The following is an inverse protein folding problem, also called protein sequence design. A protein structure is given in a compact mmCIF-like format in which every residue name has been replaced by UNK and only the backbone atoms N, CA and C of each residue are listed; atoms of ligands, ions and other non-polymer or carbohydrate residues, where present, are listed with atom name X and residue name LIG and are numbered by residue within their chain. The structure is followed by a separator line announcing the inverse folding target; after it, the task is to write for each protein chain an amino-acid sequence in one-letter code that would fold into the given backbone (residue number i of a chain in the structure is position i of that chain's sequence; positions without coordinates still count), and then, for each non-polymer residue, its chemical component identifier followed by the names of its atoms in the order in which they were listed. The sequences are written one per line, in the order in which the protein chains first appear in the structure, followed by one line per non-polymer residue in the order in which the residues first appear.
data_IF_713856384965
#
_entry.id   IF_713856384965
#
_cell.length_a   1.000
_cell.length_b   1.000
_cell.length_c   1.000
_cell.angle_alpha   90.00
_cell.angle_beta   90.00
_cell.angle_gamma   90.00
#
_symmetry.space_group_name_H-M   'P 1'
#
loop_
_entity.id
_entity.type
_entity.pdbx_description
1 polymer ?
#
# COMPACT_ATOMS: atom_id res chain seq x y z
N UNK A 1 10.78 -17.16 53.59
CA UNK A 1 10.86 -18.35 52.34
C UNK A 1 9.46 -19.69 52.30
N UNK A 2 8.82 -20.18 52.98
CA UNK A 2 7.78 -20.83 52.68
C UNK A 2 6.39 -20.67 51.98
N UNK A 3 6.27 -19.03 52.42
CA UNK A 3 5.13 -18.69 52.39
C UNK A 3 5.22 -18.04 50.83
N UNK A 4 6.60 -16.77 51.03
CA UNK A 4 7.11 -15.93 49.95
C UNK A 4 7.10 -16.85 48.42
N UNK A 5 7.41 -18.31 48.68
CA UNK A 5 7.39 -19.66 47.79
C UNK A 5 6.01 -19.85 47.17
N UNK A 6 5.03 -19.98 48.32
CA UNK A 6 3.66 -20.41 48.26
C UNK A 6 2.82 -19.18 47.50
N UNK A 7 3.11 -18.00 47.97
CA UNK A 7 2.20 -16.75 47.32
C UNK A 7 2.68 -16.83 45.76
N UNK A 8 4.34 -16.66 45.27
CA UNK A 8 4.83 -16.98 44.12
C UNK A 8 4.32 -18.19 43.52
N UNK A 9 3.38 -19.53 43.53
CA UNK A 9 3.08 -20.78 43.09
C UNK A 9 1.97 -19.86 42.56
N UNK A 10 1.05 -19.35 43.91
CA UNK A 10 -0.60 -19.24 43.82
C UNK A 10 -0.33 -18.01 42.59
N UNK A 11 0.55 -16.88 42.60
CA UNK A 11 0.82 -16.13 41.37
C UNK A 11 0.48 -16.77 40.02
N UNK A 12 1.95 -17.07 39.97
CA UNK A 12 2.18 -17.83 38.57
C UNK A 12 1.47 -19.03 38.42
N UNK A 13 0.11 -19.93 39.30
CA UNK A 13 -1.12 -20.39 38.96
C UNK A 13 -1.88 -19.75 38.50
N UNK A 14 -2.67 -18.40 39.28
CA UNK A 14 -3.51 -17.70 38.62
C UNK A 14 -3.13 -16.81 37.04
N UNK A 15 -1.79 -16.24 37.53
CA UNK A 15 -1.55 -16.10 35.48
C UNK A 15 -1.40 -17.16 34.65
N UNK A 16 -1.01 -18.22 34.87
CA UNK A 16 -1.25 -19.50 34.08
C UNK A 16 -2.85 -20.04 33.54
N UNK A 17 -3.45 -19.65 34.67
CA UNK A 17 -5.15 -20.15 34.35
C UNK A 17 -5.97 -18.96 33.39
N UNK A 18 -5.27 -17.72 33.55
CA UNK A 18 -5.77 -16.65 33.04
C UNK A 18 -5.42 -16.73 31.97
N UNK A 19 -4.19 -16.73 31.66
CA UNK A 19 -3.39 -16.73 30.03
C UNK A 19 -4.29 -18.18 29.31
N UNK A 20 -4.03 -19.14 29.71
CA UNK A 20 -5.20 -20.41 28.91
C UNK A 20 -6.62 -19.78 29.05
N UNK A 21 -7.15 -19.16 30.03
CA UNK A 21 -8.65 -18.83 29.94
C UNK A 21 -8.69 -18.33 28.53
N UNK A 22 -7.86 -17.02 28.26
CA UNK A 22 -7.88 -16.04 27.18
C UNK A 22 -7.50 -16.68 26.00
N UNK A 23 -6.16 -17.67 26.16
CA UNK A 23 -6.36 -18.45 24.79
C UNK A 23 -7.19 -18.68 24.16
N UNK A 24 -7.95 -20.12 25.32
CA UNK A 24 -8.93 -20.44 24.68
C UNK A 24 -10.12 -19.21 24.23
N UNK A 25 -10.41 -18.47 24.96
CA UNK A 25 -11.27 -17.55 24.00
C UNK A 25 -10.90 -16.91 22.83
N UNK A 26 -10.06 -16.35 22.52
CA UNK A 26 -9.21 -15.88 21.33
C UNK A 26 -9.46 -16.82 20.45
N UNK A 27 -8.79 -18.47 20.25
CA UNK A 27 -9.18 -19.15 19.52
C UNK A 27 -10.52 -19.76 19.15
N UNK A 28 -11.17 -19.27 20.03
CA UNK A 28 -12.87 -19.44 19.82
C UNK A 28 -13.55 -18.16 19.02
N UNK A 29 -13.02 -17.20 19.36
CA UNK A 29 -13.56 -15.91 18.12
C UNK A 29 -12.84 -16.17 17.38
N UNK A 30 -11.51 -16.48 16.79
CA UNK A 30 -11.05 -16.43 15.45
C UNK A 30 -11.61 -17.89 14.86
N UNK A 31 -12.36 -18.91 15.24
CA UNK A 31 -12.96 -20.06 14.86
C UNK A 31 -14.70 -19.65 14.22
N UNK A 32 -14.53 -18.44 15.32
CA UNK A 32 -16.08 -17.45 14.72
C UNK A 32 -16.41 -16.72 13.50
N UNK A 33 -15.17 -16.33 12.89
CA UNK A 33 -15.21 -15.96 11.79
C UNK A 33 -14.43 -16.58 10.45
N UNK A 34 -15.63 -17.22 9.73
CA UNK A 34 -15.35 -18.14 8.77
C UNK A 34 -14.24 -17.50 7.61
N UNK A 35 -13.77 -16.69 7.41
CA UNK A 35 -13.37 -16.03 6.01
C UNK A 35 -12.31 -14.83 7.09
N UNK A 36 -10.78 -15.55 6.73
CA UNK A 36 -9.93 -14.48 7.31
C UNK A 36 -8.79 -14.11 6.52
N UNK A 37 -8.32 -13.24 6.06
CA UNK A 37 -7.57 -12.50 5.02
C UNK A 37 -6.84 -11.94 5.58
N UNK A 38 -5.39 -12.76 5.17
CA UNK A 38 -3.95 -11.40 6.25
C UNK A 38 -3.48 -10.91 4.73
N UNK A 39 -3.25 -9.38 4.41
CA UNK A 39 -2.77 -8.80 3.18
C UNK A 39 -1.23 -8.31 3.34
N UNK A 40 -0.58 -9.11 3.29
CA UNK A 40 1.19 -8.42 3.57
C UNK A 40 1.61 -8.28 2.20
N UNK A 41 3.19 -7.67 2.56
CA UNK A 41 3.80 -7.19 1.40
C UNK A 41 3.78 -5.85 1.66
N UNK A 42 5.26 -4.84 0.86
CA UNK A 42 5.44 -3.60 0.88
C UNK A 42 4.18 -2.76 0.80
N UNK A 43 4.25 -2.46 -1.06
CA UNK A 43 2.80 -1.71 -1.35
C UNK A 43 1.68 -1.95 -1.78
N UNK A 44 0.39 -1.27 -1.61
CA UNK A 44 -0.52 -1.79 -2.47
C UNK A 44 -1.53 -2.28 -1.47
N UNK A 45 -1.14 -2.53 -0.18
CA UNK A 45 -1.55 -3.22 0.92
C UNK A 45 -3.38 -2.94 1.50
N UNK A 46 -3.15 -1.23 1.55
CA UNK A 46 -4.40 -1.02 1.97
C UNK A 46 -5.09 -1.04 0.58
N UNK A 47 -4.97 -0.48 -0.51
CA UNK A 47 -5.86 -1.12 -1.43
C UNK A 47 -6.15 -2.42 -2.20
N UNK A 48 -5.79 -3.03 -2.05
CA UNK A 48 -5.94 -4.43 -1.98
C UNK A 48 -7.07 -5.52 -0.72
N UNK A 49 -6.81 -4.91 0.11
CA UNK A 49 -7.55 -4.56 1.16
C UNK A 49 -8.83 -4.45 1.36
N UNK A 50 -9.42 -2.61 0.94
CA UNK A 50 -10.27 -2.26 0.55
C UNK A 50 -11.13 -2.53 -0.69
N UNK A 51 -10.30 -3.24 -1.51
CA UNK A 51 -10.70 -4.09 -2.62
C UNK A 51 -11.49 -5.59 -2.21
N UNK A 52 -10.93 -6.23 -2.03
CA UNK A 52 -11.30 -7.49 -1.03
C UNK A 52 -12.38 -7.01 -0.01
N UNK A 53 -12.47 -5.96 0.71
CA UNK A 53 -13.70 -5.93 1.42
C UNK A 53 -14.89 -5.51 0.82
N UNK A 54 -14.74 -4.44 -0.46
CA UNK A 54 -15.31 -4.33 -1.50
C UNK A 54 -16.25 -5.65 -1.53
N UNK A 55 -15.34 -6.64 -2.46
CA UNK A 55 -15.73 -8.25 -3.26
C UNK A 55 -16.53 -8.66 -1.88
N UNK A 56 -16.14 -8.42 -1.31
CA UNK A 56 -17.15 -9.94 0.10
C UNK A 56 -18.10 -9.18 0.51
N UNK A 57 -18.23 -7.89 0.76
CA UNK A 57 -19.63 -7.10 1.05
C UNK A 57 -20.67 -7.26 -0.51
N UNK A 58 -20.09 -7.17 -1.39
CA UNK A 58 -20.83 -7.01 -2.66
C UNK A 58 -21.30 -8.42 -2.78
N UNK A 59 -20.90 -9.64 -2.62
CA UNK A 59 -21.09 -11.06 -2.67
C UNK A 59 -21.90 -11.50 -1.41
N UNK A 60 -22.34 -10.32 -0.33
CA UNK A 60 -23.74 -10.94 0.79
C UNK A 60 -22.28 -11.19 2.23
N UNK A 61 -21.72 -11.09 1.98
CA UNK A 61 -20.81 -11.13 3.46
C UNK A 61 -20.96 -10.29 4.31
N UNK A 62 -21.28 -10.31 5.52
CA UNK A 62 -20.54 -8.98 6.52
C UNK A 62 -19.58 -9.60 7.07
N UNK A 63 -18.82 -8.64 6.07
CA UNK A 63 -17.15 -8.31 6.03
C UNK A 63 -16.81 -6.88 6.60
N UNK A 64 -15.52 -7.12 7.87
CA UNK A 64 -14.91 -6.49 8.61
C UNK A 64 -14.00 -5.95 7.28
N UNK A 65 -13.46 -5.20 7.10
CA UNK A 65 -11.96 -4.32 6.44
C UNK A 65 -11.52 -3.46 7.65
N UNK A 66 -10.13 -4.07 7.45
CA UNK A 66 -9.19 -3.19 8.60
C UNK A 66 -7.47 -2.72 7.67
N UNK A 67 -7.96 -1.28 7.71
CA UNK A 67 -6.38 -0.98 7.09
C UNK A 67 -5.31 -0.38 8.00
N UNK A 68 -4.18 -0.45 7.65
CA UNK A 68 -3.01 0.51 8.42
C UNK A 68 -1.87 1.36 7.74
N UNK A 69 -2.53 2.05 6.50
CA UNK A 69 -1.74 2.83 5.46
C UNK A 69 -1.31 4.38 6.67
N UNK A 70 -1.86 5.03 5.79
CA UNK A 70 -1.82 6.66 6.54
C UNK A 70 -2.62 6.69 7.23
N UNK A 71 -3.84 6.49 6.71
CA UNK A 71 -4.87 6.27 8.18
C UNK A 71 -5.55 5.22 8.44
N UNK A 72 -5.56 4.25 9.79
CA UNK A 72 -5.93 3.00 10.19
C UNK A 72 -7.62 3.40 9.95
N UNK A 73 -7.90 2.54 9.68
CA UNK A 73 -9.71 2.43 9.61
C UNK A 73 -10.56 0.86 9.69
N UNK A 74 -11.27 0.82 10.23
CA UNK A 74 -12.22 -0.34 10.36
C UNK A 74 -13.28 0.09 9.03
N UNK A 75 -13.66 -0.55 8.24
CA UNK A 75 -14.91 -0.44 7.36
C UNK A 75 -15.69 -1.83 7.59
N UNK A 76 -16.75 -1.63 7.21
CA UNK A 76 -17.95 -2.15 7.97
C UNK A 76 -19.04 -2.35 6.83
N UNK A 77 -19.82 -3.34 6.57
CA UNK A 77 -20.48 -3.72 5.85
C UNK A 77 -21.73 -3.17 5.80
N UNK A 78 -22.15 -2.39 6.63
CA UNK A 78 -23.82 -1.68 7.48
C UNK A 78 -23.63 -0.52 7.57
N UNK A 79 -21.96 0.30 7.34
CA UNK A 79 -22.00 1.34 6.99
C UNK A 79 -21.09 2.09 6.45
N UNK A 80 -21.48 3.39 5.43
CA UNK A 80 -20.62 3.76 4.58
C UNK A 80 -19.53 4.64 5.00
N UNK A 81 -19.62 5.03 6.35
CA UNK A 81 -18.36 6.19 7.13
C UNK A 81 -17.32 4.58 7.57
N UNK A 82 -16.16 5.48 7.45
CA UNK A 82 -14.66 4.64 8.06
C UNK A 82 -14.87 5.19 9.13
N UNK A 83 -14.37 4.02 10.34
CA UNK A 83 -14.09 4.33 11.38
C UNK A 83 -12.54 4.28 11.85
N UNK A 84 -12.35 5.72 12.37
CA UNK A 84 -11.29 5.53 12.32
C UNK A 84 -10.13 4.79 13.90
N UNK A 85 -9.28 4.02 13.78
CA UNK A 85 -8.45 3.08 14.73
C UNK A 85 -7.83 4.43 15.60
N UNK A 86 -7.82 4.66 16.85
CA UNK A 86 -7.55 5.27 17.75
C UNK A 86 -6.40 5.04 18.23
N UNK A 87 -5.06 4.72 17.65
CA UNK A 87 -3.96 4.25 18.25
C UNK A 87 -3.46 4.69 19.73
N UNK A 88 -2.83 3.78 20.78
CA UNK A 88 -1.89 4.21 21.79
C UNK A 88 -1.02 5.47 21.50
N UNK A 89 -0.39 6.15 22.14
CA UNK A 89 0.94 6.71 22.39
C UNK A 89 2.14 5.80 22.03
N UNK A 90 1.91 4.22 22.03
CA UNK A 90 3.15 3.39 21.86
C UNK A 90 3.24 2.93 20.59
N UNK A 91 1.93 3.51 19.64
CA UNK A 91 2.10 2.89 18.23
C UNK A 91 0.90 2.10 18.09
N UNK A 92 1.11 1.13 17.35
CA UNK A 92 0.64 0.11 16.74
C UNK A 92 1.17 -1.15 17.38
N UNK A 93 0.17 -1.81 18.14
CA UNK A 93 0.35 -3.27 18.78
C UNK A 93 -0.65 -4.42 18.61
N UNK A 94 -0.23 -5.22 19.56
CA UNK A 94 -0.64 -6.83 19.60
C UNK A 94 -2.25 -6.15 20.46
N UNK A 95 -2.15 -5.17 20.88
CA UNK A 95 -3.85 -5.27 21.41
C UNK A 95 -4.58 -4.67 20.71
N UNK A 96 -3.88 -4.01 19.71
CA UNK A 96 -5.06 -3.25 18.73
C UNK A 96 -5.52 -4.24 17.78
N UNK A 97 -4.70 -5.42 17.18
CA UNK A 97 -5.34 -6.16 16.30
C UNK A 97 -6.52 -6.97 16.77
N UNK A 98 -6.32 -7.47 18.74
CA UNK A 98 -6.77 -8.05 19.61
C UNK A 98 -8.52 -7.21 19.36
N UNK A 99 -8.31 -6.12 19.85
CA UNK A 99 -9.30 -5.10 19.61
C UNK A 99 -9.99 -4.92 18.38
N UNK A 100 -9.18 -5.79 17.37
CA UNK A 100 -10.15 -5.51 15.78
C UNK A 100 -10.89 -6.97 15.56
N UNK A 101 -10.09 -8.19 16.55
CA UNK A 101 -10.66 -9.24 16.15
C UNK A 101 -12.13 -8.97 17.03
N UNK A 102 -12.14 -9.31 18.36
CA UNK A 102 -13.48 -8.94 19.48
C UNK A 102 -13.89 -7.82 18.78
N UNK A 103 -13.84 -6.92 18.62
CA UNK A 103 -15.03 -6.03 17.26
C UNK A 103 -15.60 -7.05 16.35
N UNK A 104 -15.03 -7.24 15.71
CA UNK A 104 -15.38 -8.71 14.82
C UNK A 104 -16.64 -9.35 14.90
N UNK A 105 -16.07 -10.48 15.93
CA UNK A 105 -16.61 -10.86 16.60
C UNK A 105 -17.81 -10.76 17.16
N UNK A 106 -18.03 -9.45 17.90
CA UNK A 106 -19.32 -8.75 18.50
C UNK A 106 -20.50 -8.34 17.25
N UNK A 107 -19.82 -8.13 16.19
CA UNK A 107 -20.90 -7.85 15.17
C UNK A 107 -20.93 -8.94 14.44
N UNK A 108 -20.79 -10.66 14.93
CA UNK A 108 -21.11 -11.65 14.81
C UNK A 108 -20.98 -11.77 12.63
N UNK A 109 -19.55 -11.09 12.25
CA UNK A 109 -19.22 -11.38 10.78
C UNK A 109 -19.13 -12.29 10.45
N UNK A 110 -18.73 -12.57 8.99
CA UNK A 110 -18.66 -13.65 8.32
C UNK A 110 -17.22 -13.50 7.95
N UNK A 111 -16.85 -12.95 7.77
CA UNK A 111 -15.26 -12.10 6.84
C UNK A 111 -14.58 -10.88 7.94
N UNK A 112 -13.51 -11.42 8.24
CA UNK A 112 -11.92 -10.61 8.67
C UNK A 112 -11.35 -10.19 7.51
N UNK A 113 -10.87 -8.76 6.61
CA UNK A 113 -9.64 -8.74 5.70
C UNK A 113 -8.81 -7.77 6.40
N UNK A 114 -7.80 -8.06 6.70
CA UNK A 114 -6.98 -7.35 7.39
C UNK A 114 -5.65 -7.24 6.93
N UNK A 115 -5.40 -5.90 7.15
CA UNK A 115 -3.74 -5.37 6.11
C UNK A 115 -2.76 -5.85 7.38
N UNK A 116 -1.83 -6.50 7.23
CA UNK A 116 -0.57 -6.64 8.09
C UNK A 116 -0.32 -5.41 8.35
N UNK A 117 0.57 -5.46 9.39
CA UNK A 117 1.16 -4.24 9.87
C UNK A 117 2.31 -4.51 10.07
N UNK A 118 2.74 -5.83 10.30
CA UNK A 118 3.97 -5.73 11.25
C UNK A 118 5.58 -5.97 9.88
N UNK A 119 6.17 -4.71 10.77
CA UNK A 119 7.28 -4.99 9.79
C UNK A 119 8.66 -5.38 10.18
N UNK A 120 8.49 -6.33 11.14
CA UNK A 120 9.01 -7.23 12.22
C UNK A 120 9.05 -8.79 11.94
N UNK A 121 9.89 -9.55 11.42
CA UNK A 121 9.36 -10.49 11.31
C UNK A 121 8.93 -11.47 12.23
N UNK A 122 9.26 -11.30 13.23
CA UNK A 122 8.54 -12.21 14.58
C UNK A 122 6.94 -11.50 14.95
N UNK A 123 7.01 -10.41 14.21
CA UNK A 123 5.29 -10.16 14.69
C UNK A 123 4.50 -10.37 13.47
N UNK A 124 4.98 -10.83 12.65
CA UNK A 124 4.43 -11.25 11.24
C UNK A 124 3.69 -12.70 11.77
N UNK A 125 4.96 -13.64 11.98
CA UNK A 125 4.34 -14.97 12.87
C UNK A 125 3.39 -14.85 13.80
N UNK A 126 3.55 -14.26 14.91
CA UNK A 126 2.49 -13.95 16.04
C UNK A 126 0.85 -13.43 15.25
N UNK A 127 1.45 -12.55 14.32
CA UNK A 127 0.17 -12.00 14.50
C UNK A 127 -0.50 -12.96 13.22
N UNK A 128 -0.08 -13.84 12.41
CA UNK A 128 -0.48 -15.20 11.44
C UNK A 128 -1.01 -16.10 12.14
N UNK A 129 -0.56 -16.73 13.31
CA UNK A 129 0.18 -17.95 13.73
C UNK A 129 -1.26 -18.05 15.09
N UNK A 130 -1.17 -16.73 15.99
CA UNK A 130 -1.90 -15.94 17.37
C UNK A 130 -2.91 -15.75 17.39
N UNK A 131 -3.06 -14.58 16.34
CA UNK A 131 -3.86 -14.07 16.37
C UNK A 131 -4.97 -13.63 15.10
N UNK A 132 -4.95 -13.78 13.98
CA UNK A 132 -5.68 -13.88 12.84
C UNK A 132 -5.77 -15.21 12.20
N UNK A 133 -4.84 -15.89 12.09
CA UNK A 133 -5.07 -17.48 11.45
C UNK A 133 -6.04 -17.27 10.56
N UNK A 134 -5.42 -16.61 9.46
CA UNK A 134 -5.70 -16.10 8.22
C UNK A 134 -6.16 -17.53 7.31
N UNK A 135 -6.70 -17.91 7.18
CA UNK A 135 -7.07 -19.25 5.49
C UNK A 135 -6.78 -18.60 4.30
N UNK A 136 -7.03 -16.99 3.89
CA UNK A 136 -6.68 -16.89 2.84
C UNK A 136 -5.25 -16.01 3.02
N UNK A 137 -3.95 -16.09 2.86
CA UNK A 137 -2.84 -15.15 2.90
C UNK A 137 -2.84 -14.70 1.85
N UNK A 138 -2.25 -13.21 1.59
CA UNK A 138 -1.81 -12.59 0.35
C UNK A 138 -0.28 -12.24 0.47
N UNK A 139 0.66 -12.17 -0.81
CA UNK A 139 1.79 -11.19 -0.32
C UNK A 139 1.32 -10.32 -1.97
N UNK A 140 1.37 -9.44 -1.24
CA UNK A 140 1.10 -8.35 -2.39
C UNK A 140 2.45 -8.21 -3.37
N UNK A 141 3.37 -7.76 -2.98
CA UNK A 141 4.67 -7.54 -3.76
C UNK A 141 5.76 -7.60 -2.65
N UNK A 142 7.26 -8.07 -3.12
CA UNK A 142 8.20 -7.76 -2.46
C UNK A 142 9.54 -7.08 -2.84
N UNK A 143 9.94 -5.55 -2.41
CA UNK A 143 10.42 -4.60 -2.66
C UNK A 143 11.14 -3.96 -2.13
N UNK A 144 11.61 -3.16 -2.35
CA UNK A 144 13.41 -2.85 -1.10
C UNK A 144 12.24 -1.33 -0.43
N UNK A 145 12.28 -1.65 0.67
CA UNK A 145 11.50 -0.85 1.99
C UNK A 145 12.19 -1.68 2.86
N UNK A 146 12.19 -0.60 4.25
CA UNK A 146 12.54 -0.91 5.62
C UNK A 146 13.38 -1.95 5.45
N UNK A 147 14.83 -2.03 4.44
CA UNK A 147 15.57 -3.51 4.77
C UNK A 147 16.19 -3.09 6.12
N UNK A 148 16.48 -1.87 6.90
CA UNK A 148 16.91 -1.80 8.36
C UNK A 148 16.45 -3.00 9.41
N UNK A 149 14.86 -3.31 8.98
CA UNK A 149 14.11 -4.41 9.87
C UNK A 149 13.82 -5.49 9.13
N UNK A 150 13.73 -5.76 7.97
CA UNK A 150 13.27 -6.82 7.25
C UNK A 150 14.76 -8.18 6.93
N UNK A 151 15.25 -7.16 6.25
CA UNK A 151 16.92 -7.64 6.05
C UNK A 151 17.34 -6.59 4.69
N UNK A 152 18.80 -7.25 4.98
CA UNK A 152 19.52 -6.37 3.85
C UNK A 152 19.00 -6.92 2.36
N UNK A 153 18.77 -7.63 2.08
CA UNK A 153 18.17 -8.07 0.72
C UNK A 153 16.70 -8.46 0.15
N UNK A 154 16.51 -8.42 -0.78
CA UNK A 154 14.77 -9.00 -1.13
C UNK A 154 14.67 -10.17 -0.89
N UNK A 155 15.40 -11.17 -1.12
CA UNK A 155 15.34 -12.29 -0.43
C UNK A 155 14.98 -12.23 0.99
N UNK A 156 15.43 -11.82 2.18
CA UNK A 156 15.22 -12.04 3.28
C UNK A 156 13.84 -11.43 3.61
N UNK A 157 13.66 -10.27 2.85
CA UNK A 157 12.13 -9.44 2.89
C UNK A 157 11.49 -10.76 2.47
N UNK A 158 11.64 -10.87 1.08
CA UNK A 158 10.56 -12.62 0.71
C UNK A 158 10.41 -13.94 1.98
N UNK A 159 11.46 -14.19 2.77
CA UNK A 159 11.36 -15.09 3.72
C UNK A 159 10.56 -14.67 5.03
N UNK A 160 11.02 -13.26 5.37
CA UNK A 160 9.83 -12.46 6.55
C UNK A 160 8.70 -12.60 5.79
N UNK A 161 8.38 -12.20 4.92
CA UNK A 161 6.80 -12.74 4.49
C UNK A 161 6.36 -13.86 3.96
N UNK A 162 7.22 -14.90 3.72
CA UNK A 162 7.00 -16.57 3.98
C UNK A 162 6.42 -17.04 5.17
N UNK A 163 7.30 -16.36 6.17
CA UNK A 163 6.96 -16.88 7.35
C UNK A 163 5.38 -16.56 7.81
N UNK A 164 4.11 -15.87 7.43
CA UNK A 164 2.92 -15.34 7.38
C UNK A 164 1.97 -16.12 6.59
N UNK A 165 2.77 -17.12 5.83
CA UNK A 165 2.01 -17.96 5.07
C UNK A 165 0.94 -18.77 5.41
N UNK A 166 0.03 -18.69 5.43
CA UNK A 166 -1.20 -19.80 6.81
C UNK A 166 -1.33 -21.62 6.61
N UNK A 167 -1.53 -22.04 7.74
CA UNK A 167 -1.56 -23.63 7.37
C UNK A 167 -2.44 -23.97 6.88
N UNK A 168 -2.71 -25.32 6.05
CA UNK A 168 -3.85 -25.86 5.62
C UNK A 168 -4.86 -24.50 5.54
N UNK A 169 -4.18 -23.78 3.94
CA UNK A 169 -5.09 -22.82 3.60
C UNK A 169 -4.61 -22.31 2.18
N UNK A 170 -5.31 -20.98 1.60
CA UNK A 170 -4.69 -20.69 0.49
C UNK A 170 -3.74 -19.37 0.57
N UNK A 171 -2.98 -19.41 -0.65
CA UNK A 171 -1.87 -18.49 -0.53
C UNK A 171 -1.82 -17.99 -1.78
N UNK A 172 -2.11 -16.53 -2.13
CA UNK A 172 -2.79 -15.46 -3.37
C UNK A 172 -0.96 -14.56 -3.80
N UNK A 173 -0.52 -14.75 -4.52
CA UNK A 173 0.88 -13.92 -5.03
C UNK A 173 0.70 -13.36 -6.30
N UNK A 174 1.30 -12.31 -7.04
CA UNK A 174 1.43 -12.25 -8.23
C UNK A 174 2.74 -12.93 -8.75
N UNK A 175 2.77 -13.31 -9.77
CA UNK A 175 4.03 -13.38 -10.76
C UNK A 175 5.33 -12.98 -10.25
N UNK A 176 6.34 -13.35 -9.95
CA UNK A 176 7.60 -12.88 -9.54
C UNK A 176 9.08 -14.29 -9.57
N UNK A 177 9.78 -13.31 -9.00
CA UNK A 177 11.26 -14.18 -8.72
C UNK A 177 10.93 -15.35 -7.94
N UNK A 178 10.11 -14.51 -6.59
CA UNK A 178 10.07 -15.50 -5.42
C UNK A 178 9.14 -16.57 -5.11
N UNK A 179 7.96 -16.38 -6.67
CA UNK A 179 6.67 -17.28 -6.75
C UNK A 179 7.50 -18.85 -6.17
N UNK A 180 9.07 -19.36 -6.86
CA UNK A 180 9.07 -20.53 -6.50
C UNK A 180 9.46 -21.05 -4.50
N UNK A 181 10.35 -19.88 -4.29
CA UNK A 181 10.33 -19.63 -2.58
C UNK A 181 8.49 -19.96 -2.24
N UNK A 182 8.31 -19.25 -2.35
CA UNK A 182 6.63 -19.02 -1.52
C UNK A 182 5.80 -20.44 -1.35
N UNK A 183 6.21 -21.60 -2.46
CA UNK A 183 5.52 -22.49 -3.06
C UNK A 183 6.29 -23.70 -2.35
N UNK A 184 7.45 -23.64 -1.81
CA UNK A 184 8.76 -24.42 -0.78
C UNK A 184 8.02 -24.61 0.54
N UNK A 185 7.44 -23.14 0.69
CA UNK A 185 7.11 -22.60 2.30
C UNK A 185 5.68 -23.10 2.35
N UNK A 186 4.71 -22.81 1.30
CA UNK A 186 3.30 -23.01 1.15
C UNK A 186 3.50 -24.57 1.15
N UNK A 187 3.97 -25.61 0.41
CA UNK A 187 4.19 -26.92 0.45
C UNK A 187 4.51 -27.58 2.20
N UNK A 188 5.21 -27.00 2.65
CA UNK A 188 5.35 -27.28 4.25
C UNK A 188 4.36 -26.95 5.22
N UNK A 189 3.30 -26.29 4.66
CA UNK A 189 2.08 -25.70 5.80
C UNK A 189 1.45 -26.06 5.13
N UNK A 190 0.77 -27.33 3.81
CA UNK A 190 -0.11 -28.06 3.76
C UNK A 190 -0.82 -26.46 3.17
N UNK A 191 -0.49 -25.84 2.23
CA UNK A 191 -1.09 -24.71 1.32
C UNK A 191 -0.86 -24.65 0.01
N UNK A 192 -2.16 -24.46 -0.27
CA UNK A 192 -2.01 -24.13 -2.12
C UNK A 192 -2.18 -22.76 -2.32
N UNK A 193 -1.38 -22.89 -3.40
CA UNK A 193 -0.25 -21.35 -4.25
C UNK A 193 -1.47 -20.80 -5.16
N UNK A 194 -1.81 -19.91 -5.24
CA UNK A 194 -2.86 -19.02 -6.55
C UNK A 194 -1.85 -18.15 -7.05
N UNK A 195 -1.42 -18.03 -8.30
CA UNK A 195 -0.66 -16.98 -8.87
C UNK A 195 -1.84 -16.26 -10.16
N UNK A 196 -1.51 -14.80 -9.72
CA UNK A 196 -2.99 -14.40 -9.88
C UNK A 196 -2.85 -14.33 -11.82
N UNK A 197 -3.58 -14.29 -12.26
CA UNK A 197 -4.10 -13.56 -13.72
C UNK A 197 -4.00 -12.38 -13.88
N UNK A 198 -3.41 -11.18 -14.66
CA UNK A 198 -3.44 -10.20 -14.80
C UNK A 198 -4.39 -9.49 -16.00
N UNK A 199 -4.16 -10.63 -16.90
CA UNK A 199 -5.12 -10.44 -18.00
C UNK A 199 -6.58 -10.38 -18.05
N UNK A 200 -6.71 -10.87 -16.78
CA UNK A 200 -8.36 -11.10 -16.75
C UNK A 200 -9.01 -9.64 -16.14
N UNK A 201 -8.08 -8.83 -15.91
CA UNK A 201 -8.18 -7.29 -15.54
C UNK A 201 -7.83 -6.23 -16.83
N UNK A 202 -9.21 -5.86 -17.26
CA UNK A 202 -9.00 -5.09 -18.66
C UNK A 202 -8.50 -3.44 -18.06
N UNK A 203 -8.05 -3.00 -19.30
CA UNK A 203 -7.87 -1.21 -19.05
C UNK A 203 -9.19 -0.34 -18.75
N UNK A 204 -10.07 -0.62 -19.89
CA UNK A 204 -11.61 -0.10 -19.55
C UNK A 204 -12.07 -0.61 -18.40
N UNK A 205 -11.44 -1.57 -17.28
CA UNK A 205 -12.39 -2.00 -16.34
C UNK A 205 -11.40 -0.90 -15.25
N UNK A 206 -10.27 -0.62 -15.45
CA UNK A 206 -9.33 0.09 -14.27
C UNK A 206 -9.33 1.49 -14.61
N UNK A 207 -10.20 2.14 -15.58
CA UNK A 207 -10.14 3.07 -15.97
C UNK A 207 -11.75 3.58 -15.36
N UNK A 208 -12.40 3.17 -14.69
CA UNK A 208 -14.01 3.00 -13.72
C UNK A 208 -13.57 4.06 -12.34
N UNK A 209 -12.53 3.38 -11.71
CA UNK A 209 -11.68 4.24 -10.40
C UNK A 209 -11.41 5.36 -10.81
N UNK A 210 -11.52 6.10 -9.46
CA UNK A 210 -11.31 7.44 -9.34
C UNK A 210 -10.24 7.88 -8.72
N UNK A 211 -9.32 6.71 -9.03
CA UNK A 211 -8.34 6.87 -8.47
C UNK A 211 -6.79 5.48 -9.20
N UNK A 212 -6.16 5.84 -9.36
CA UNK A 212 -4.99 4.81 -9.83
C UNK A 212 -4.90 3.11 -9.22
N UNK A 213 -5.33 2.68 -9.76
CA UNK A 213 -5.45 1.02 -9.27
C UNK A 213 -4.48 0.15 -10.59
N UNK A 214 -3.66 -0.74 -9.84
CA UNK A 214 -2.71 -1.41 -10.66
C UNK A 214 -3.53 -2.95 -10.61
N UNK A 215 -3.18 -2.94 -11.90
CA UNK A 215 -4.11 -4.78 -12.56
C UNK A 215 -3.43 -5.59 -11.25
N UNK A 216 -1.97 -5.65 -11.14
CA UNK A 216 -1.75 -6.91 -10.27
C UNK A 216 -2.51 -6.62 -8.97
N UNK A 217 -3.31 -5.53 -8.52
CA UNK A 217 -3.99 -4.93 -6.95
C UNK A 217 -5.24 -5.68 -7.40
N UNK A 218 -5.87 -5.38 -8.52
CA UNK A 218 -7.30 -6.04 -8.76
C UNK A 218 -7.30 -7.20 -9.10
N UNK A 219 -5.99 -8.01 -9.53
CA UNK A 219 -5.75 -9.19 -10.06
C UNK A 219 -5.66 -10.18 -8.38
N UNK A 220 -5.48 -9.80 -7.39
CA UNK A 220 -5.29 -10.20 -6.28
C UNK A 220 -6.71 -10.52 -5.70
N UNK A 221 -7.17 -8.63 -5.48
CA UNK A 221 -9.03 -9.28 -5.05
C UNK A 221 -9.85 -10.14 -6.08
N UNK A 222 -9.56 -10.32 -7.40
CA UNK A 222 -10.13 -11.10 -7.89
C UNK A 222 -10.08 -12.53 -7.75
N UNK A 223 -8.79 -13.05 -7.05
CA UNK A 223 -8.24 -14.31 -6.79
C UNK A 223 -8.85 -15.09 -5.60
N UNK A 224 -8.83 -13.61 -4.65
CA UNK A 224 -10.17 -14.20 -3.53
C UNK A 224 -11.59 -14.24 -4.12
N UNK A 225 -12.19 -13.65 -4.94
CA UNK A 225 -13.51 -14.18 -5.26
C UNK A 225 -13.60 -15.30 -5.98
N UNK A 226 -12.25 -15.63 -6.72
CA UNK A 226 -11.90 -17.15 -7.43
C UNK A 226 -12.36 -18.42 -6.24
N UNK A 227 -11.47 -18.18 -5.02
CA UNK A 227 -11.28 -19.19 -3.89
C UNK A 227 -12.52 -19.45 -3.58
N UNK A 228 -13.61 -18.29 -3.17
CA UNK A 228 -14.61 -18.03 -2.57
C UNK A 228 -16.10 -18.33 -2.98
N UNK A 229 -15.33 -18.78 -4.12
CA UNK A 229 -16.71 -19.00 -5.71
C UNK A 229 -17.96 -17.57 -5.94
N UNK A 230 -17.44 -16.67 -5.94
CA UNK A 230 -17.33 -15.24 -6.11
C UNK A 230 -17.52 -14.81 -7.53
N UNK A 231 -18.95 -14.91 -8.28
CA UNK A 231 -18.52 -14.28 -9.48
C UNK A 231 -17.84 -13.23 -10.12
N UNK A 232 -16.91 -12.83 -11.50
CA UNK A 232 -16.29 -12.29 -11.26
C UNK A 232 -17.17 -10.51 -11.86
N UNK A 233 -18.22 -10.61 -11.97
CA UNK A 233 -19.22 -9.39 -12.11
C UNK A 233 -19.24 -8.72 -11.02
N UNK A 234 -19.87 -9.58 -9.73
CA UNK A 234 -20.21 -9.67 -8.39
C UNK A 234 -18.82 -8.68 -7.71
N UNK A 235 -17.45 -9.71 -8.28
CA UNK A 235 -16.39 -9.13 -7.32
C UNK A 235 -16.03 -7.67 -8.23
N UNK A 236 -15.88 -7.40 -9.53
CA UNK A 236 -15.99 -6.47 -10.25
C UNK A 236 -16.89 -4.78 -9.49
N UNK A 237 -18.02 -5.42 -9.67
CA UNK A 237 -18.64 -3.99 -9.12
C UNK A 237 -18.40 -3.81 -7.56
N UNK A 238 -17.81 -5.46 -6.62
CA UNK A 238 -17.57 -5.16 -5.16
C UNK A 238 -16.36 -4.27 -5.17
N UNK A 239 -15.18 -4.26 -6.13
CA UNK A 239 -14.28 -3.77 -6.05
C UNK A 239 -14.62 -2.09 -6.42
N UNK A 240 -15.41 -1.68 -7.71
CA UNK A 240 -15.34 -0.12 -8.07
C UNK A 240 -16.90 0.23 -6.76
N UNK A 241 -17.11 -0.22 -6.03
CA UNK A 241 -17.84 0.61 -4.87
C UNK A 241 -17.04 0.50 -3.65
N UNK A 242 -15.66 -0.32 -3.41
CA UNK A 242 -14.70 -0.29 -2.54
C UNK A 242 -14.42 1.78 -2.23
N UNK A 243 -14.04 1.38 -0.70
CA UNK A 243 -13.58 3.05 0.01
C UNK A 243 -12.08 3.19 -0.76
N UNK A 244 -12.08 4.38 -1.49
CA UNK A 244 -10.51 4.51 -1.90
C UNK A 244 -9.70 4.62 -0.39
N UNK A 245 -8.75 4.61 -0.46
CA UNK A 245 -7.28 4.53 0.30
C UNK A 245 -7.49 6.01 0.31
N UNK A 246 -7.74 6.64 1.53
CA UNK A 246 -7.29 8.39 1.92
C UNK A 246 -6.20 8.59 1.14
N UNK A 247 -5.43 7.82 0.85
CA UNK A 247 -3.61 8.40 -0.02
C UNK A 247 -3.66 8.24 -1.01
N UNK A 248 -4.96 7.41 -1.39
CA UNK A 248 -4.63 6.69 -2.82
C UNK A 248 -4.37 7.60 -3.70
N UNK A 249 -3.47 7.15 -4.94
CA UNK A 249 -3.04 7.61 -6.24
C UNK A 249 -3.66 8.62 -7.32
N UNK A 250 -4.33 9.69 -7.27
CA UNK A 250 -5.08 10.16 -8.12
C UNK A 250 -4.20 10.84 -9.37
N UNK A 251 -4.81 10.93 -10.41
CA UNK A 251 -4.45 11.65 -11.51
C UNK A 251 -5.54 12.89 -12.06
N UNK A 252 -5.06 13.99 -11.33
CA UNK A 252 -5.57 15.44 -11.33
C UNK A 252 -5.28 16.61 -12.68
N UNK A 253 -6.65 16.51 -13.48
CA UNK A 253 -6.40 17.70 -14.57
C UNK A 253 -6.07 18.86 -13.64
N UNK A 254 -5.20 19.83 -13.83
CA UNK A 254 -4.84 20.71 -13.35
C UNK A 254 -4.49 21.94 -14.86
N UNK A 255 -4.74 23.13 -14.49
CA UNK A 255 -4.69 24.74 -14.99
C UNK A 255 -5.43 24.83 -16.12
N UNK A 256 -5.40 24.35 -17.46
CA UNK A 256 -6.18 25.32 -18.50
C UNK A 256 -7.34 24.20 -18.73
N UNK A 257 -8.84 24.75 -18.62
CA UNK A 257 -9.72 23.74 -19.03
C UNK A 257 -9.69 23.29 -20.33
N UNK A 258 -9.15 23.75 -21.20
CA UNK A 258 -9.51 23.66 -22.80
C UNK A 258 -8.34 22.66 -22.84
N UNK A 259 -7.24 22.67 -22.40
CA UNK A 259 -6.05 21.62 -22.98
C UNK A 259 -5.31 21.74 -21.18
N UNK A 260 -6.25 20.62 -20.34
CA UNK A 260 -5.49 20.44 -19.11
C UNK A 260 -4.32 19.56 -18.83
N UNK A 261 -3.59 19.89 -17.79
CA UNK A 261 -1.72 19.20 -17.67
C UNK A 261 -2.95 18.20 -16.63
N UNK A 262 -1.72 17.06 -16.18
CA UNK A 262 -2.35 15.71 -15.62
C UNK A 262 -0.92 15.64 -14.45
N UNK A 263 -1.49 16.40 -12.87
CA UNK A 263 -0.91 15.94 -11.55
C UNK A 263 -1.11 14.24 -11.83
N UNK A 264 0.25 13.95 -11.48
CA UNK A 264 0.82 12.43 -11.19
C UNK A 264 1.84 12.75 -9.32
N UNK A 265 0.97 12.74 -8.38
CA UNK A 265 1.66 12.65 -7.13
C UNK A 265 2.60 11.17 -6.76
N UNK A 266 3.66 11.74 -7.31
CA UNK A 266 4.78 9.96 -6.84
C UNK A 266 5.24 10.31 -5.72
N UNK A 267 5.09 11.99 -4.98
CA UNK A 267 6.05 11.67 -3.71
C UNK A 267 5.90 10.38 -2.69
N UNK A 268 5.14 9.89 -2.82
CA UNK A 268 4.47 8.93 -1.64
C UNK A 268 5.56 7.66 -2.14
N UNK A 269 6.08 7.63 -3.69
CA UNK A 269 6.53 6.61 -4.26
C UNK A 269 8.22 7.15 -3.94
N UNK A 270 8.75 6.30 -2.45
CA UNK A 270 9.88 6.92 -2.50
C UNK A 270 11.03 5.40 -2.46
N UNK A 271 10.68 4.76 -3.75
CA UNK A 271 11.67 3.99 -4.05
C UNK A 271 11.46 3.90 -5.89
N UNK A 272 12.62 3.48 -6.04
CA UNK A 272 12.92 3.57 -7.81
C UNK A 272 12.03 3.00 -8.69
N UNK A 273 11.64 1.69 -8.01
CA UNK A 273 11.13 0.53 -8.99
C UNK A 273 9.21 1.50 -8.86
N UNK A 274 9.01 1.63 -7.58
CA UNK A 274 7.32 1.69 -7.13
C UNK A 274 7.23 3.09 -8.17
N UNK A 275 8.23 3.81 -8.23
CA UNK A 275 8.08 5.35 -9.53
C UNK A 275 8.01 5.19 -10.60
N UNK A 276 8.71 4.31 -11.11
CA UNK A 276 8.60 3.49 -12.67
C UNK A 276 7.72 3.00 -12.65
N UNK A 277 6.70 2.13 -12.06
CA UNK A 277 5.77 1.38 -12.28
C UNK A 277 4.60 2.66 -12.17
N UNK A 278 4.61 3.66 -11.20
CA UNK A 278 3.54 4.53 -11.44
C UNK A 278 3.44 5.61 -12.58
N UNK A 279 4.53 5.29 -13.50
CA UNK A 279 5.20 6.27 -14.79
C UNK A 279 4.57 5.43 -15.99
N UNK A 280 5.34 3.66 -15.97
CA UNK A 280 3.92 2.89 -16.96
C UNK A 280 2.80 2.92 -16.76
N UNK A 281 2.27 2.96 -15.49
CA UNK A 281 0.60 3.19 -15.60
C UNK A 281 -0.02 4.12 -16.33
N UNK A 282 0.44 5.41 -15.51
CA UNK A 282 0.14 7.00 -16.35
C UNK A 282 0.24 6.91 -17.67
N UNK A 283 1.74 5.38 -18.92
CA UNK A 283 1.52 5.08 -19.81
C UNK A 283 0.11 4.65 -20.63
N UNK A 284 -0.04 3.72 -20.01
CA UNK A 284 -1.28 2.56 -20.10
C UNK A 284 -2.12 3.16 -19.84
N UNK A 285 -2.38 4.10 -18.95
CA UNK A 285 -3.97 4.92 -19.14
C UNK A 285 -3.82 5.94 -20.21
N UNK A 286 -3.02 5.95 -21.18
CA UNK A 286 -3.06 7.12 -22.14
C UNK A 286 -2.83 8.58 -21.92
N UNK A 287 -2.58 8.65 -20.57
CA UNK A 287 -1.82 10.29 -20.44
C UNK A 287 -0.55 11.03 -21.21
N UNK A 288 -0.95 12.25 -21.19
CA UNK A 288 0.69 12.84 -22.20
C UNK A 288 1.57 12.58 -21.80
N UNK A 289 2.53 11.60 -22.48
CA UNK A 289 4.27 11.21 -21.72
C UNK A 289 5.21 11.48 -22.94
N UNK A 290 4.66 11.70 -23.49
CA UNK A 290 6.06 12.37 -24.73
C UNK A 290 7.23 13.76 -24.36
N UNK A 291 6.41 14.73 -23.56
CA UNK A 291 6.71 15.92 -22.72
C UNK A 291 6.81 16.08 -21.31
N UNK A 292 6.72 15.45 -20.67
CA UNK A 292 6.33 15.73 -18.80
C UNK A 292 7.56 16.31 -18.59
N UNK A 293 6.93 17.19 -17.18
CA UNK A 293 7.63 18.08 -16.15
C UNK A 293 8.06 16.91 -15.06
N UNK A 294 8.79 16.84 -14.73
CA UNK A 294 9.32 16.20 -13.40
C UNK A 294 9.74 17.15 -12.17
N UNK A 295 9.11 16.86 -11.22
CA UNK A 295 9.36 17.28 -10.27
C UNK A 295 9.89 16.83 -9.20
N UNK A 296 11.47 16.95 -8.89
CA UNK A 296 12.10 15.91 -8.06
C UNK A 296 12.13 16.67 -6.79
N UNK A 297 11.88 16.02 -5.56
CA UNK A 297 11.76 16.63 -4.13
C UNK A 297 13.27 16.01 -3.56
N UNK A 298 14.00 16.42 -3.03
CA UNK A 298 15.41 16.27 -2.41
C UNK A 298 15.38 16.13 -0.92
N UNK A 299 15.78 15.82 -0.32
CA UNK A 299 16.45 15.72 1.15
C UNK A 299 17.63 15.03 1.86
N UNK A 300 18.36 16.12 2.46
CA UNK A 300 19.35 16.45 3.39
C UNK A 300 19.92 15.04 4.17
N UNK A 301 18.66 14.72 4.88
CA UNK A 301 18.85 13.66 5.32
C UNK A 301 18.78 12.14 4.57
N UNK A 302 18.46 12.26 3.23
CA UNK A 302 18.51 11.00 2.93
C UNK A 302 19.25 11.11 1.24
N UNK A 303 20.70 11.63 1.17
CA UNK A 303 21.30 11.89 -0.04
C UNK A 303 21.59 10.28 -0.93
N UNK A 304 21.81 9.72 0.07
CA UNK A 304 22.12 7.95 -0.71
C UNK A 304 20.49 7.55 -1.84
N UNK A 305 19.10 7.69 -1.00
CA UNK A 305 18.19 8.11 -2.07
C UNK A 305 18.19 8.96 -3.50
N UNK A 306 18.46 10.07 -2.83
CA UNK A 306 18.82 11.42 -4.07
C UNK A 306 19.71 10.71 -5.12
N UNK A 307 20.78 10.08 -5.16
CA UNK A 307 21.70 9.51 -5.65
C UNK A 307 21.03 7.68 -6.41
N UNK A 308 19.97 7.31 -5.44
CA UNK A 308 19.40 6.12 -6.65
C UNK A 308 18.66 6.45 -7.66
N UNK A 309 17.89 7.58 -6.84
CA UNK A 309 17.01 8.42 -8.55
C UNK A 309 17.47 8.44 -9.58
N UNK A 310 18.34 9.52 -9.42
CA UNK A 310 19.22 9.92 -10.17
C UNK A 310 20.01 8.78 -11.22
N UNK A 311 20.76 7.57 -10.46
CA UNK A 311 20.94 6.54 -11.28
C UNK A 311 19.96 5.37 -12.16
N UNK A 312 18.90 5.23 -11.16
CA UNK A 312 17.65 4.29 -11.74
C UNK A 312 16.90 4.72 -12.17
N UNK A 313 16.10 6.04 -11.91
CA UNK A 313 14.59 6.15 -12.20
C UNK A 313 15.02 7.82 -13.16
N UNK A 314 15.32 8.92 -12.89
CA UNK A 314 15.32 10.02 -13.80
C UNK A 314 16.04 9.25 -15.46
N UNK A 315 17.39 8.52 -15.82
CA UNK A 315 17.77 8.12 -16.85
C UNK A 315 16.67 7.36 -17.37
N UNK A 316 15.54 6.68 -17.43
CA UNK A 316 14.58 6.12 -17.65
C UNK A 316 13.10 6.66 -17.54
N UNK A 317 12.90 7.97 -17.45
CA UNK A 317 12.02 8.42 -17.77
C UNK A 317 11.93 9.24 -18.58
N UNK A 318 11.42 9.78 -19.65
CA UNK A 318 11.66 10.57 -20.62
C UNK A 318 11.19 12.04 -19.71
N UNK A 319 11.84 13.05 -20.10
CA UNK A 319 11.85 14.39 -19.41
C UNK A 319 12.01 15.67 -20.03
N UNK A 320 11.16 16.62 -20.28
CA UNK A 320 11.32 17.73 -21.45
C UNK A 320 11.81 18.48 -19.71
N UNK A 321 11.58 18.95 -18.85
CA UNK A 321 11.95 19.68 -17.64
C UNK A 321 11.78 19.32 -16.73
N UNK A 322 13.03 19.20 -15.47
CA UNK A 322 13.37 18.65 -14.58
C UNK A 322 13.17 19.76 -13.93
N UNK A 323 12.23 19.84 -12.37
CA UNK A 323 12.48 20.95 -11.76
C UNK A 323 12.78 20.29 -10.28
N UNK A 324 13.89 20.92 -9.77
CA UNK A 324 14.93 20.64 -8.72
C UNK A 324 14.29 21.19 -7.30
N UNK A 325 13.68 20.39 -6.07
CA UNK A 325 13.09 21.44 -5.37
C UNK A 325 13.65 20.78 -3.63
N UNK A 326 13.41 21.53 -2.30
CA UNK A 326 13.82 20.81 -1.65
C UNK A 326 15.10 21.16 -0.67
N UNK A 327 16.15 20.01 -0.44
CA UNK A 327 17.53 20.26 0.15
C UNK A 327 18.41 19.07 -0.72
N UNK A 328 19.39 19.59 -1.50
CA UNK A 328 20.90 18.85 -1.09
C UNK A 328 20.33 18.01 -2.45
N UNK A 329 19.95 18.76 -4.11
CA UNK A 329 20.27 18.56 -5.69
C UNK A 329 21.07 18.10 -5.92
N UNK A 330 22.64 18.08 -4.99
CA UNK A 330 23.84 18.16 -5.91
C UNK A 330 24.26 16.64 -6.71
N UNK A 331 23.74 15.55 -6.22
CA UNK A 331 23.63 14.26 -6.81
C UNK A 331 22.67 14.35 -8.29
N UNK A 332 21.81 15.22 -8.33
CA UNK A 332 21.21 14.67 -9.45
C UNK A 332 21.73 15.98 -10.85
N UNK A 333 21.88 16.98 -9.67
CA UNK A 333 23.20 18.40 -10.43
C UNK A 333 23.95 17.72 -11.49
N UNK A 334 25.23 16.52 -10.65
CA UNK A 334 26.19 15.81 -10.92
C UNK A 334 25.68 15.07 -12.05
N UNK A 335 24.70 14.41 -12.02
CA UNK A 335 24.38 13.56 -12.88
C UNK A 335 23.78 14.05 -14.65
N UNK A 336 23.53 15.52 -14.14
CA UNK A 336 22.63 16.12 -15.60
C UNK A 336 24.16 16.77 -16.13
N UNK A 337 25.42 17.26 -15.27
CA UNK A 337 26.31 18.05 -16.20
C UNK A 337 27.32 16.83 -16.58
N UNK A 338 27.07 15.55 -16.44
CA UNK A 338 27.92 14.87 -17.39
C UNK A 338 26.97 14.24 -18.18
N UNK A 339 26.09 14.41 -18.48
CA UNK A 339 25.10 13.92 -19.79
C UNK A 339 24.15 12.55 -19.45
N UNK A 340 24.25 12.44 -18.29
CA UNK A 340 23.37 11.18 -17.86
C UNK A 340 21.92 11.00 -17.59
N UNK A 341 21.74 12.07 -18.06
CA UNK A 341 20.24 12.51 -17.62
C UNK A 341 19.68 12.72 -19.25
N UNK A 342 18.49 11.94 -19.55
CA UNK A 342 17.86 12.63 -21.05
C UNK A 342 16.72 13.46 -20.52
N UNK A 343 16.85 15.39 -19.68
CA UNK A 343 16.72 16.68 -19.62
C UNK A 343 17.23 17.17 -20.38
N UNK A 344 15.88 18.14 -21.06
CA UNK A 344 16.28 19.52 -22.03
C UNK A 344 16.36 20.69 -20.94
N UNK A 345 15.53 20.60 -20.36
CA UNK A 345 15.44 21.67 -19.14
C UNK A 345 15.75 21.30 -17.54
N UNK A 346 16.65 21.93 -17.44
CA UNK A 346 16.81 21.86 -15.82
C UNK A 346 16.54 23.34 -14.89
N UNK A 347 15.71 23.17 -14.10
CA UNK A 347 15.69 24.59 -13.28
C UNK A 347 16.34 24.06 -11.68
N UNK A 348 16.64 24.52 -11.18
CA UNK A 348 16.91 23.90 -9.74
C UNK A 348 16.37 25.51 -8.94
N UNK A 349 15.50 24.85 -8.18
CA UNK A 349 14.54 25.38 -7.18
C UNK A 349 14.93 25.18 -5.89
N UNK A 350 15.84 24.71 -5.56
CA UNK A 350 16.16 24.98 -3.92
C UNK A 350 16.51 25.75 -3.31
N UNK A 351 15.90 25.45 -2.34
CA UNK A 351 15.41 26.64 -0.88
C UNK A 351 14.65 27.73 -1.49
N UNK A 352 13.99 27.56 -2.52
CA UNK A 352 12.77 28.61 -3.01
C UNK A 352 11.25 28.04 -2.27
N UNK A 353 10.75 29.12 -2.17
CA UNK A 353 9.44 29.03 -1.41
C UNK A 353 8.46 28.06 -2.41
N UNK A 354 7.05 27.64 -1.65
CA UNK A 354 6.35 27.05 -2.66
C UNK A 354 5.56 27.50 -3.78
N UNK A 355 5.53 28.99 -3.10
CA UNK A 355 4.06 30.16 -4.16
C UNK A 355 5.44 30.13 -5.42
N UNK A 356 6.43 30.27 -5.24
CA UNK A 356 7.81 30.63 -6.41
C UNK A 356 7.55 29.75 -6.95
N UNK A 357 7.72 28.18 -6.71
CA UNK A 357 7.60 27.02 -7.62
C UNK A 357 6.76 26.80 -8.29
N UNK A 358 5.01 27.07 -7.89
CA UNK A 358 4.48 27.55 -8.30
C UNK A 358 3.91 28.19 -9.29
N UNK A 359 4.49 28.77 -9.63
CA UNK A 359 4.88 30.40 -10.00
C UNK A 359 5.67 30.26 -11.60
N UNK A 360 7.14 29.25 -11.56
CA UNK A 360 7.62 28.56 -12.34
C UNK A 360 6.85 27.21 -12.91
N UNK A 361 5.76 26.76 -12.20
CA UNK A 361 5.02 25.85 -12.77
C UNK A 361 4.12 26.40 -13.63
N UNK A 362 3.96 27.37 -13.68
CA UNK A 362 2.54 27.70 -14.66
C UNK A 362 2.60 27.63 -16.37
N UNK A 363 4.02 28.34 -16.55
CA UNK A 363 4.02 28.25 -18.42
C UNK A 363 4.04 26.85 -18.77
N UNK A 364 4.19 25.75 -17.74
CA UNK A 364 3.88 24.37 -18.26
C UNK A 364 2.90 23.67 -18.10
N UNK A 365 1.64 23.92 -17.00
CA UNK A 365 0.54 23.34 -17.17
C UNK A 365 -0.47 23.54 -18.37
N UNK A 366 0.18 23.13 -19.69
CA UNK A 366 -1.06 22.59 -20.84
C UNK A 366 -0.50 21.80 -21.17
N UNK A 367 -1.72 20.77 -21.17
CA UNK A 367 -1.28 19.74 -22.03
C UNK A 367 -0.64 18.70 -21.53
N UNK A 368 0.18 18.66 -20.16
CA UNK A 368 1.02 17.96 -20.16
C UNK A 368 0.80 16.93 -18.93
N UNK A 369 1.78 15.91 -18.96
CA UNK A 369 1.94 15.22 -17.11
C UNK A 369 3.11 16.10 -16.47
N UNK A 370 2.47 15.92 -15.18
CA UNK A 370 3.51 17.03 -14.23
C UNK A 370 3.45 15.59 -13.28
N UNK A 371 4.37 15.37 -13.13
CA UNK A 371 4.88 13.63 -12.13
C UNK A 371 5.99 14.31 -11.32
N UNK A 372 5.55 14.38 -9.84
CA UNK A 372 6.26 14.41 -9.03
C UNK A 372 6.53 13.59 -8.11
N UNK A 373 8.20 13.58 -7.70
CA UNK A 373 9.07 12.34 -7.37
C UNK A 373 9.89 12.32 -6.19
N UNK A 374 10.48 11.98 -5.55
CA UNK A 374 11.38 11.82 -3.90
C UNK A 374 11.13 11.92 -3.09
N UNK A 375 11.06 12.99 -1.96
CA UNK A 375 10.09 12.81 -0.91
C UNK A 375 8.46 13.87 -1.13
N UNK A 376 8.24 12.86 0.02
CA UNK A 376 6.67 13.84 0.41
C UNK A 376 6.99 14.96 1.06
N UNK A 377 7.47 15.16 2.21
CA UNK A 377 8.36 16.11 2.94
C UNK A 377 8.95 16.82 2.68
N UNK A 378 9.22 18.45 3.15
CA UNK A 378 10.56 19.22 2.66
C UNK A 378 9.53 20.20 1.29
N UNK A 379 8.41 20.34 1.70
CA UNK A 379 7.71 21.44 0.95
C UNK A 379 6.92 20.77 -0.62
N UNK A 380 7.43 19.40 -0.71
CA UNK A 380 6.07 18.41 -1.80
C UNK A 380 4.91 18.48 -1.56
N UNK A 381 4.35 18.24 -0.18
CA UNK A 381 3.38 18.47 0.67
C UNK A 381 2.16 19.14 0.42
N UNK A 382 3.09 20.51 0.42
CA UNK A 382 2.78 22.25 0.49
C UNK A 382 2.04 22.03 -1.18
N UNK A 383 3.28 21.74 -2.02
CA UNK A 383 3.15 21.97 -3.61
C UNK A 383 2.03 21.08 -4.52
N UNK A 384 1.74 19.80 -3.57
CA UNK A 384 0.77 19.35 -4.21
C UNK A 384 -0.55 19.88 -3.58
N UNK A 385 -0.61 20.28 -2.62
CA UNK A 385 -1.94 20.97 -1.92
C UNK A 385 -1.83 22.34 -3.05
N UNK A 386 -0.98 23.04 -3.17
CA UNK A 386 -1.47 24.28 -3.95
C UNK A 386 -1.44 24.03 -5.31
N UNK A 387 -1.25 22.92 -5.75
CA UNK A 387 -1.08 21.94 -7.24
C UNK A 387 -2.48 21.77 -7.34
N UNK A 388 -3.57 21.43 -6.36
CA UNK A 388 -4.47 20.57 -6.17
C UNK A 388 -5.92 21.63 -6.53
N UNK A 389 -5.25 22.67 -5.38
CA UNK A 389 -6.33 24.01 -5.84
C UNK A 389 -6.60 24.57 -7.26
N UNK A 390 -5.79 23.94 -7.84
CA UNK A 390 -5.85 24.25 -9.45
C UNK A 390 -6.31 23.39 -10.36
N UNK A 391 -7.35 21.88 -9.53
CA UNK A 391 -7.99 21.07 -10.22
C UNK A 391 -9.04 21.72 -10.76
N UNK A 392 -9.02 21.22 -12.01
CA UNK A 392 -10.12 21.33 -12.81
C UNK A 392 -11.79 20.40 -12.45
N UNK A 393 -12.61 21.11 -11.99
CA UNK A 393 -13.92 20.55 -11.69
C UNK A 393 -14.74 20.28 -12.79
N UNK A 394 -14.56 18.98 -13.17
CA UNK A 394 -15.51 18.75 -14.10
C UNK A 394 -17.05 19.11 -13.70
N UNK A 395 -17.96 20.60 -14.35
CA UNK A 395 -18.70 20.66 -14.32
C UNK A 395 -19.96 19.46 -14.21
N UNK A 396 -20.61 19.36 -13.48
CA UNK A 396 -21.69 18.16 -13.84
C UNK A 396 -22.71 18.44 -14.68
N UNK A 397 -22.42 18.11 -16.50
CA UNK A 397 -23.53 17.93 -17.09
C UNK A 397 -24.63 17.02 -17.02
#
# INVERSE_FOLDING_TARGET
MVVELSIIIILGLIAFFLGAKEKVKNNKNIESIPVRVNVNGIRGKSTVTRLITGVLQKAGYKTVGKTTGTDARMLYWFDAQEEPIQRRMEGPNIGEQRKVLDKTVQLEADALVSECMAVKPDYQVIFQNELLQANIGLIVNVLEDHMDVLGPTLEEVADSFGDAIPYDGDLIVNESKFVPHFKEIAEQRNTKVHICDTSLISEDFLKKFEYMVFPENAALALAVADILGIDHETAKQGMLEAWPDPGAMQILPIGDPHNPSFLVNGFSANDPTSTLNIWERVKQLSYPTEEPVIIMNCREDRVDRTEQFAKQVLPHLPCETLILMGETPGPILDAYKKGALPVRNLLDLEGYETEEIVRVLQPFLSGKTIYGIGNIHGGAEELVTRLEQKKIIKGTA
#
